data_IF_176089872934
#
_entry.id   IF_176089872934
#
_cell.length_a   1.000
_cell.length_b   1.000
_cell.length_c   1.000
_cell.angle_alpha   90.00
_cell.angle_beta   90.00
_cell.angle_gamma   90.00
#
_symmetry.space_group_name_H-M   'P 1'
#
loop_
_entity.id
_entity.type
_entity.pdbx_description
1 polymer ?
#
# COMPACT_ATOMS: atom_id res chain seq x y z
N UNK A 1 -2.33 42.85 -26.68
CA UNK A 1 -3.81 42.18 -27.25
C UNK A 1 -4.23 43.45 -28.78
N UNK A 2 -4.09 44.69 -28.05
CA UNK A 2 -5.03 45.88 -29.19
C UNK A 2 -3.74 45.85 -29.84
N UNK A 3 -2.42 45.75 -29.82
CA UNK A 3 -1.46 46.45 -30.76
C UNK A 3 -1.25 45.64 -32.06
N UNK A 4 -1.03 44.31 -31.87
CA UNK A 4 -0.97 43.11 -32.93
C UNK A 4 -2.73 43.12 -33.35
N UNK A 5 -3.87 43.54 -33.21
CA UNK A 5 -5.07 43.51 -33.89
C UNK A 5 -5.25 44.70 -34.93
N UNK A 6 -4.48 45.93 -34.58
CA UNK A 6 -4.23 47.08 -35.04
C UNK A 6 -3.59 46.87 -35.86
N UNK A 7 -2.30 46.25 -35.83
CA UNK A 7 -1.09 45.35 -36.42
C UNK A 7 -1.83 44.55 -38.26
N UNK A 8 -2.83 44.04 -37.74
CA UNK A 8 -3.42 42.91 -38.20
C UNK A 8 -4.47 43.99 -39.29
N UNK A 9 -4.88 44.30 -39.08
CA UNK A 9 -5.73 45.44 -39.85
C UNK A 9 -5.00 46.40 -40.72
N UNK A 10 -3.54 46.73 -40.36
CA UNK A 10 -3.18 47.67 -41.45
C UNK A 10 -2.57 46.78 -42.17
N UNK A 11 -1.99 45.39 -42.15
CA UNK A 11 -1.48 44.17 -43.31
C UNK A 11 -2.90 44.01 -43.96
N UNK A 12 -3.83 44.01 -43.60
CA UNK A 12 -5.18 43.45 -44.21
C UNK A 12 -5.94 44.99 -45.52
N UNK A 13 -5.70 46.21 -44.81
CA UNK A 13 -5.41 47.54 -45.81
C UNK A 13 -5.04 47.33 -46.49
N UNK A 14 -3.37 47.05 -46.09
CA UNK A 14 -2.31 47.36 -47.53
C UNK A 14 -2.56 46.34 -48.42
N UNK A 15 -2.50 45.07 -47.91
CA UNK A 15 -2.96 44.00 -48.62
C UNK A 15 -4.20 44.09 -49.90
N UNK A 16 -5.52 45.00 -49.52
CA UNK A 16 -6.63 45.12 -50.45
C UNK A 16 -6.08 46.29 -51.42
N UNK A 17 -5.42 47.68 -50.82
CA UNK A 17 -4.87 48.78 -51.33
C UNK A 17 -3.95 47.86 -52.61
N UNK A 18 -2.36 46.59 -52.17
CA UNK A 18 -1.78 45.89 -53.10
C UNK A 18 -3.03 45.51 -54.40
N UNK A 19 -4.13 44.58 -54.05
CA UNK A 19 -4.89 44.04 -54.85
C UNK A 19 -5.40 45.18 -55.74
N UNK A 20 -6.21 46.31 -55.27
CA UNK A 20 -6.98 47.19 -56.18
C UNK A 20 -5.77 47.78 -56.82
N UNK A 21 -4.14 48.16 -56.45
CA UNK A 21 -3.15 48.74 -57.58
C UNK A 21 -3.36 47.42 -58.68
N UNK A 22 -3.06 46.55 -58.49
CA UNK A 22 -2.89 45.39 -59.10
C UNK A 22 -4.27 45.57 -60.59
N UNK A 23 -5.20 45.63 -60.17
CA UNK A 23 -6.52 45.08 -60.81
C UNK A 23 -6.49 46.72 -61.53
N UNK A 24 -6.25 48.14 -61.25
CA UNK A 24 -6.61 49.52 -61.60
C UNK A 24 -5.16 49.86 -62.70
N UNK A 25 -4.14 48.61 -62.82
CA UNK A 25 -2.78 48.86 -63.40
C UNK A 25 -2.63 47.98 -64.71
N UNK A 26 -3.32 46.86 -65.10
CA UNK A 26 -3.19 46.04 -65.46
C UNK A 26 -3.94 46.21 -67.08
N UNK A 27 -2.50 45.85 -68.19
CA UNK A 27 -3.17 46.40 -69.68
C UNK A 27 -4.41 45.01 -70.09
N UNK A 28 -4.64 45.59 -71.13
CA UNK A 28 -5.40 44.45 -72.05
C UNK A 28 -5.55 42.84 -71.79
N UNK A 29 -3.95 42.67 -71.72
CA UNK A 29 -3.17 41.22 -72.13
C UNK A 29 -3.04 40.60 -70.52
N UNK A 30 -3.20 41.36 -69.40
CA UNK A 30 -2.97 41.10 -67.93
C UNK A 30 -1.68 41.18 -67.49
N UNK A 31 -0.98 41.91 -67.93
CA UNK A 31 0.16 42.54 -67.63
C UNK A 31 0.60 43.56 -66.98
N UNK A 32 1.43 43.81 -65.96
CA UNK A 32 1.90 44.77 -65.26
C UNK A 32 2.99 46.06 -66.00
N UNK A 33 3.17 47.15 -66.55
CA UNK A 33 4.89 48.13 -66.58
C UNK A 33 5.70 47.44 -65.95
N UNK A 34 6.89 47.70 -66.12
CA UNK A 34 8.26 47.82 -65.42
C UNK A 34 7.72 48.55 -64.09
N UNK A 35 7.33 49.76 -64.33
CA UNK A 35 7.16 50.45 -63.17
C UNK A 35 6.33 50.06 -61.86
N UNK A 36 5.33 49.79 -62.67
CA UNK A 36 4.25 49.32 -61.77
C UNK A 36 4.71 47.80 -61.14
N UNK A 37 5.11 46.97 -61.63
CA UNK A 37 6.11 45.83 -61.08
C UNK A 37 6.79 46.26 -59.79
N UNK A 38 7.85 47.01 -60.26
CA UNK A 38 8.33 47.64 -59.35
C UNK A 38 7.46 48.07 -57.89
N UNK A 39 6.62 49.11 -58.13
CA UNK A 39 5.74 49.49 -57.21
C UNK A 39 5.11 48.44 -56.44
N UNK A 40 4.32 47.42 -57.00
CA UNK A 40 4.18 45.94 -56.57
C UNK A 40 4.56 45.63 -55.87
N UNK A 41 6.34 45.17 -56.18
CA UNK A 41 6.76 44.49 -55.07
C UNK A 41 7.13 45.33 -54.06
N UNK A 42 7.29 46.43 -53.92
CA UNK A 42 7.51 46.79 -52.76
C UNK A 42 6.27 46.87 -52.10
N UNK A 43 4.94 47.48 -52.59
CA UNK A 43 3.65 47.11 -51.74
C UNK A 43 4.18 45.83 -50.92
N UNK A 44 3.84 44.44 -52.01
CA UNK A 44 4.40 43.27 -51.13
C UNK A 44 5.23 42.97 -50.10
N UNK A 45 6.39 43.29 -49.97
CA UNK A 45 7.59 43.65 -49.29
C UNK A 45 7.24 44.16 -48.01
N UNK A 46 6.13 45.33 -47.72
CA UNK A 46 6.20 45.88 -46.69
C UNK A 46 4.79 44.79 -46.11
N UNK A 47 3.62 44.23 -47.22
CA UNK A 47 2.75 43.39 -46.35
C UNK A 47 3.64 42.22 -46.00
N UNK A 48 4.79 41.49 -46.38
CA UNK A 48 5.85 40.80 -45.35
C UNK A 48 6.54 40.87 -44.66
N UNK A 49 7.08 42.35 -44.42
CA UNK A 49 7.48 42.80 -43.46
C UNK A 49 6.52 42.56 -42.23
N UNK A 50 5.46 43.75 -42.35
CA UNK A 50 3.46 43.43 -41.23
C UNK A 50 3.92 42.03 -40.89
N UNK A 51 4.10 41.12 -41.71
CA UNK A 51 3.39 39.75 -41.40
C UNK A 51 4.42 38.97 -40.64
N UNK A 52 5.62 39.26 -40.45
CA UNK A 52 7.07 38.79 -39.87
C UNK A 52 6.73 39.56 -38.61
N UNK A 53 6.16 41.03 -38.54
CA UNK A 53 6.26 41.73 -37.08
C UNK A 53 4.85 41.30 -36.32
N UNK A 54 4.29 40.89 -36.73
CA UNK A 54 2.91 40.41 -36.00
C UNK A 54 3.42 38.87 -35.91
N UNK A 55 4.21 37.85 -36.50
CA UNK A 55 4.31 36.75 -35.81
C UNK A 55 5.53 37.21 -34.55
N UNK A 56 6.33 38.15 -34.62
CA UNK A 56 7.01 38.22 -33.45
C UNK A 56 6.54 38.45 -32.26
N UNK A 57 5.61 39.59 -32.75
CA UNK A 57 5.16 40.14 -31.46
C UNK A 57 3.79 38.68 -30.72
N UNK A 58 3.40 38.12 -31.39
CA UNK A 58 2.83 36.98 -30.95
C UNK A 58 3.33 35.98 -30.50
N UNK A 59 4.59 35.30 -30.97
CA UNK A 59 5.99 34.72 -30.69
C UNK A 59 6.37 35.30 -28.97
N UNK A 60 6.00 36.54 -29.06
CA UNK A 60 6.59 37.51 -27.87
C UNK A 60 5.42 37.51 -26.55
N UNK A 61 4.12 37.85 -27.03
CA UNK A 61 2.96 37.30 -25.92
C UNK A 61 2.81 36.35 -25.60
N UNK A 62 3.11 35.40 -26.57
CA UNK A 62 2.93 33.64 -26.07
C UNK A 62 4.08 33.41 -25.10
N UNK A 63 5.29 33.64 -25.06
CA UNK A 63 6.53 33.69 -23.90
C UNK A 63 6.20 34.53 -22.88
N UNK A 64 6.04 36.11 -22.69
CA UNK A 64 5.45 36.23 -21.40
C UNK A 64 4.42 35.64 -20.51
N UNK A 65 3.24 35.07 -21.27
CA UNK A 65 2.24 34.06 -20.61
C UNK A 65 3.15 32.77 -20.11
N UNK A 66 3.60 32.52 -20.82
CA UNK A 66 4.55 31.06 -20.09
C UNK A 66 5.64 31.39 -19.29
N UNK A 67 5.97 32.48 -19.01
CA UNK A 67 6.83 33.21 -17.70
C UNK A 67 6.53 33.65 -16.96
N UNK A 68 4.82 34.09 -16.84
CA UNK A 68 3.90 34.96 -15.97
C UNK A 68 3.51 33.59 -15.46
N UNK A 69 3.57 32.46 -15.65
CA UNK A 69 2.96 30.98 -15.11
C UNK A 69 3.91 30.93 -13.72
N UNK A 70 3.58 30.89 -12.24
CA UNK A 70 3.72 31.37 -11.51
C UNK A 70 4.89 29.67 -10.95
N UNK A 71 5.96 29.27 -11.05
CA UNK A 71 7.08 28.58 -11.07
C UNK A 71 6.85 27.80 -9.77
N UNK A 72 6.63 28.30 -8.92
CA UNK A 72 5.86 27.63 -7.54
C UNK A 72 4.63 28.30 -6.84
N UNK A 73 4.20 27.32 -6.29
CA UNK A 73 2.80 27.33 -5.71
C UNK A 73 3.11 28.06 -4.55
N UNK A 74 2.25 29.55 -4.12
CA UNK A 74 2.81 30.00 -2.43
C UNK A 74 2.48 28.94 -1.60
N UNK A 75 3.15 28.78 -0.81
CA UNK A 75 3.35 27.58 0.33
C UNK A 75 2.05 28.31 1.20
N UNK A 76 1.71 29.88 1.26
CA UNK A 76 0.41 30.05 1.68
C UNK A 76 -1.18 29.29 1.74
N UNK A 77 -1.12 28.21 2.59
CA UNK A 77 -2.73 28.33 2.43
C UNK A 77 -3.40 29.27 2.66
N UNK A 78 -3.99 29.23 2.28
CA UNK A 78 -5.21 30.01 2.28
C UNK A 78 -6.22 28.85 2.90
N UNK A 79 -7.05 29.09 4.00
CA UNK A 79 -8.23 27.88 4.07
C UNK A 79 -8.98 27.30 3.07
N UNK A 80 -8.84 26.17 2.62
CA UNK A 80 -9.57 25.81 1.14
C UNK A 80 -10.76 26.13 1.54
N UNK A 81 -11.81 26.81 1.22
CA UNK A 81 -13.15 26.76 0.49
C UNK A 81 -13.92 25.38 0.44
N UNK A 82 -14.91 24.84 1.33
CA UNK A 82 -14.99 23.27 0.91
C UNK A 82 -15.35 23.14 -0.34
N UNK A 83 -15.43 23.80 -1.53
CA UNK A 83 -15.29 23.59 -2.70
C UNK A 83 -14.00 23.54 -3.61
N UNK A 84 -13.18 23.58 -3.01
CA UNK A 84 -11.32 23.77 -3.75
C UNK A 84 -11.17 21.83 -3.18
N UNK A 85 -11.86 21.24 -2.97
CA UNK A 85 -11.27 20.03 -2.33
C UNK A 85 -10.98 19.41 -3.63
N UNK A 86 -9.92 18.69 -3.53
CA UNK A 86 -9.60 18.04 -5.36
C UNK A 86 -10.83 17.26 -5.29
N UNK A 87 -11.67 16.99 -6.13
CA UNK A 87 -12.48 15.83 -6.64
C UNK A 87 -11.73 14.84 -6.81
N UNK A 88 -12.10 14.17 -5.87
CA UNK A 88 -11.96 12.64 -5.77
C UNK A 88 -12.56 11.77 -7.23
N UNK A 89 -11.54 11.18 -7.77
CA UNK A 89 -11.86 10.26 -9.13
C UNK A 89 -11.82 8.84 -8.82
N UNK A 90 -12.64 8.52 -9.57
CA UNK A 90 -12.19 6.73 -10.12
C UNK A 90 -13.13 6.00 -8.72
N UNK A 91 -12.77 5.05 -8.02
CA UNK A 91 -12.88 3.99 -6.75
C UNK A 91 -12.92 5.40 -5.72
N UNK A 92 -12.02 6.15 -5.90
CA UNK A 92 -12.23 7.63 -4.32
C UNK A 92 -13.36 8.58 -4.46
N UNK A 93 -14.05 8.19 -5.72
CA UNK A 93 -15.35 9.48 -5.89
C UNK A 93 -16.61 9.05 -4.53
N UNK A 94 -17.16 10.29 -3.84
CA UNK A 94 -18.16 9.81 -3.33
C UNK A 94 -19.31 9.03 -4.05
N UNK A 95 -19.45 9.84 -5.86
CA UNK A 95 -20.42 9.04 -6.00
C UNK A 95 -20.06 7.34 -6.39
N UNK A 96 -18.87 6.69 -6.67
CA UNK A 96 -18.90 5.52 -6.71
C UNK A 96 -18.90 5.01 -4.93
N UNK A 97 -18.35 5.58 -4.28
CA UNK A 97 -19.40 5.00 -3.04
C UNK A 97 -20.92 4.65 -2.57
N UNK A 98 -21.23 6.17 -3.28
CA UNK A 98 -22.68 5.80 -2.87
C UNK A 98 -23.64 4.56 -4.17
N UNK A 99 -22.30 4.54 -5.27
CA UNK A 99 -23.56 3.27 -6.67
C UNK A 99 -22.67 2.33 -5.62
N UNK A 100 -21.58 2.11 -5.22
CA UNK A 100 -21.19 0.51 -4.71
C UNK A 100 -22.14 0.32 -3.20
N UNK A 101 -22.27 1.21 -2.24
CA UNK A 101 -23.15 0.34 -1.39
C UNK A 101 -24.55 0.03 -1.77
N UNK A 102 -25.01 1.17 -2.94
CA UNK A 102 -26.92 1.34 -3.64
C UNK A 102 -26.68 -0.51 -4.08
N UNK A 103 -25.65 -0.96 -4.78
CA UNK A 103 -26.00 -2.15 -5.66
C UNK A 103 -25.42 -3.03 -4.54
N UNK A 104 -24.70 -3.18 -3.44
CA UNK A 104 -24.81 -3.91 -2.43
C UNK A 104 -25.92 -4.28 -1.74
N UNK A 105 -26.95 -3.01 -1.80
CA UNK A 105 -27.99 -3.27 -0.99
C UNK A 105 -29.43 -4.10 -1.68
N UNK A 106 -29.31 -3.10 -3.07
CA UNK A 106 -30.47 -3.78 -4.13
C UNK A 106 -30.17 -5.35 -4.99
N UNK A 107 -31.26 -5.69 -5.37
CA UNK A 107 -31.13 -6.96 -6.09
C UNK A 107 -30.91 -6.46 -7.34
N UNK A 108 -31.46 -5.21 -7.68
CA UNK A 108 -31.46 -4.76 -9.31
C UNK A 108 -30.80 -2.96 -8.81
N UNK A 109 -29.79 -3.49 -10.13
CA UNK A 109 -29.14 -2.31 -9.75
C UNK A 109 -29.65 -1.60 -11.41
N UNK A 110 -29.97 -0.34 -11.13
CA UNK A 110 -30.01 0.95 -11.93
C UNK A 110 -29.21 0.72 -12.49
N UNK A 111 -29.43 1.43 -14.08
CA UNK A 111 -28.51 1.45 -15.41
C UNK A 111 -27.59 2.52 -15.07
N UNK A 112 -27.65 3.77 -14.40
CA UNK A 112 -26.81 4.59 -14.19
C UNK A 112 -26.22 3.91 -13.05
N UNK A 113 -25.91 3.27 -11.83
CA UNK A 113 -25.94 3.02 -11.17
C UNK A 113 -24.40 2.09 -11.33
N UNK A 114 -25.10 1.07 -11.98
CA UNK A 114 -24.30 0.13 -13.28
C UNK A 114 -22.99 1.19 -14.18
N UNK A 115 -23.07 2.21 -14.72
CA UNK A 115 -22.46 3.26 -15.46
C UNK A 115 -21.22 3.81 -14.36
N UNK A 116 -21.63 4.01 -13.49
CA UNK A 116 -20.49 5.00 -12.51
C UNK A 116 -19.61 3.38 -11.91
N UNK A 117 -20.42 2.01 -11.78
CA UNK A 117 -19.47 1.08 -11.32
C UNK A 117 -18.28 0.19 -12.45
N UNK A 118 -18.78 0.29 -13.24
CA UNK A 118 -17.83 0.18 -14.67
C UNK A 118 -16.71 0.14 -14.16
N UNK A 119 -16.04 1.80 -13.84
CA UNK A 119 -15.00 2.44 -13.92
C UNK A 119 -13.99 1.70 -12.62
N UNK A 120 -14.46 0.42 -12.03
CA UNK A 120 -13.91 -0.17 -11.27
C UNK A 120 -14.45 -1.73 -11.65
N UNK A 121 -14.91 -2.24 -12.84
CA UNK A 121 -15.06 -3.73 -13.05
C UNK A 121 -13.90 -4.59 -13.10
N UNK A 122 -13.77 -5.68 -12.80
CA UNK A 122 -12.76 -6.28 -13.11
C UNK A 122 -13.38 -7.31 -14.15
N UNK A 123 -12.98 -7.98 -15.10
CA UNK A 123 -12.75 -9.08 -15.77
C UNK A 123 -13.62 -10.50 -15.75
N UNK A 124 -13.89 -10.37 -14.49
CA UNK A 124 -14.62 -11.31 -13.31
C UNK A 124 -16.10 -11.27 -12.72
N UNK A 125 -16.29 -9.53 -12.91
CA UNK A 125 -17.62 -9.21 -12.74
C UNK A 125 -17.83 -9.03 -11.52
N UNK A 126 -16.74 -8.69 -10.56
CA UNK A 126 -16.40 -7.99 -9.51
C UNK A 126 -16.17 -6.69 -9.65
N UNK A 127 -16.65 -5.91 -8.38
CA UNK A 127 -16.91 -4.47 -8.29
C UNK A 127 -15.64 -4.11 -6.75
N UNK A 128 -14.58 -3.18 -7.86
CA UNK A 128 -13.49 -2.78 -6.91
C UNK A 128 -14.07 -2.15 -5.52
N UNK A 129 -13.72 -2.39 -4.57
CA UNK A 129 -13.96 -1.61 -3.44
C UNK A 129 -13.54 0.02 -3.11
N UNK A 130 -14.34 0.60 -2.67
CA UNK A 130 -13.94 2.22 -2.52
C UNK A 130 -12.94 2.26 -1.90
N UNK A 131 -12.35 3.43 -1.86
CA UNK A 131 -10.69 3.23 -1.23
C UNK A 131 -11.07 3.94 0.13
N UNK A 132 -12.45 4.52 0.47
CA UNK A 132 -11.99 4.55 1.42
C UNK A 132 -12.48 3.40 2.74
N UNK A 133 -13.35 2.12 1.94
CA UNK A 133 -13.78 1.19 2.80
C UNK A 133 -12.54 0.45 2.71
N UNK A 134 -11.79 0.64 1.72
CA UNK A 134 -10.70 -0.27 1.71
C UNK A 134 -9.61 0.09 3.02
N UNK A 135 -9.54 1.04 2.94
CA UNK A 135 -8.90 1.70 4.23
C UNK A 135 -9.42 1.39 5.83
N UNK A 136 -10.70 1.55 6.19
CA UNK A 136 -11.09 0.95 6.77
C UNK A 136 -11.00 -0.47 7.19
N UNK A 137 -10.68 -1.28 6.04
CA UNK A 137 -10.74 -2.80 6.11
C UNK A 137 -9.12 -2.80 6.74
N UNK A 138 -8.37 -1.98 6.07
CA UNK A 138 -7.26 -1.86 6.28
C UNK A 138 -6.79 -2.00 7.85
N UNK A 139 -7.39 -0.70 8.32
CA UNK A 139 -7.18 -0.12 9.86
C UNK A 139 -7.73 -0.94 10.73
N UNK A 140 -8.97 -1.84 10.25
CA UNK A 140 -9.79 -3.02 11.56
C UNK A 140 -8.60 -4.02 11.02
N UNK A 141 -7.92 -4.64 10.08
CA UNK A 141 -7.02 -5.73 9.70
C UNK A 141 -5.71 -5.49 10.90
N UNK A 142 -5.58 -4.20 11.13
CA UNK A 142 -4.32 -3.89 11.93
C UNK A 142 -4.41 -3.91 13.56
N UNK A 143 -5.84 -3.39 13.88
CA UNK A 143 -6.32 -3.54 15.10
C UNK A 143 -6.53 -5.01 15.13
N UNK A 144 -6.99 -6.11 14.31
CA UNK A 144 -7.15 -7.57 15.13
C UNK A 144 -5.68 -8.29 14.28
N UNK A 145 -5.09 -7.91 13.72
CA UNK A 145 -3.57 -8.65 13.68
C UNK A 145 -2.42 -7.57 14.16
N UNK A 146 -1.97 -8.98 15.28
CA UNK A 146 -0.46 -8.09 15.95
C UNK A 146 0.92 -8.30 14.97
N UNK A 147 0.70 -9.58 13.71
CA UNK A 147 1.87 -9.27 13.13
C UNK A 147 1.81 -7.87 12.56
N UNK A 148 0.43 -7.47 11.58
CA UNK A 148 0.56 -6.41 10.58
C UNK A 148 1.11 -5.03 11.69
N UNK A 149 1.20 -5.32 12.49
CA UNK A 149 1.50 -4.05 13.36
C UNK A 149 2.81 -4.15 13.46
N UNK A 150 3.32 -5.16 14.02
CA UNK A 150 4.82 -5.14 14.07
C UNK A 150 5.75 -6.17 12.73
N UNK A 151 5.15 -6.48 11.65
CA UNK A 151 6.14 -6.76 10.36
C UNK A 151 6.18 -5.73 9.74
N UNK A 152 6.99 -5.81 8.75
CA UNK A 152 7.06 -4.73 7.48
C UNK A 152 6.48 -5.31 6.34
N UNK A 153 5.04 -4.71 6.27
CA UNK A 153 4.06 -4.76 4.96
C UNK A 153 4.29 -4.20 3.48
N UNK A 154 4.62 -5.06 2.92
CA UNK A 154 4.52 -4.65 1.57
C UNK A 154 3.58 -4.55 0.26
N UNK A 155 3.14 -3.83 -0.13
CA UNK A 155 2.31 -4.03 -1.41
C UNK A 155 3.19 -4.65 -2.95
N UNK A 156 2.73 -5.29 -3.38
CA UNK A 156 3.00 -5.74 -4.60
C UNK A 156 1.69 -6.01 -5.40
N UNK A 157 2.05 -5.77 -6.94
CA UNK A 157 1.09 -5.20 -8.13
C UNK A 157 1.14 -6.70 -8.79
N UNK A 158 2.14 -7.51 -9.31
CA UNK A 158 2.00 -8.73 -10.04
C UNK A 158 3.37 -9.27 -10.22
N UNK A 159 3.31 -10.74 -10.16
CA UNK A 159 4.08 -11.37 -9.71
C UNK A 159 4.72 -11.92 -8.32
N UNK A 160 5.85 -13.31 -8.63
CA UNK A 160 6.86 -13.75 -7.33
C UNK A 160 7.26 -12.53 -7.19
N UNK A 161 7.55 -11.84 -5.95
CA UNK A 161 8.73 -10.90 -5.57
C UNK A 161 10.40 -12.08 -5.24
N UNK A 162 10.90 -11.45 -5.60
CA UNK A 162 12.31 -12.40 -5.33
C UNK A 162 13.30 -11.09 -4.67
N UNK A 163 13.04 -11.56 -3.49
CA UNK A 163 14.09 -11.06 -2.48
C UNK A 163 15.59 -11.59 -2.30
N UNK A 164 16.75 -10.85 -2.73
CA UNK A 164 17.97 -11.14 -2.30
C UNK A 164 18.50 -10.79 -0.90
N UNK A 165 18.41 -11.64 -0.48
CA UNK A 165 19.11 -12.11 1.08
C UNK A 165 20.43 -12.49 1.04
N UNK A 166 21.44 -12.11 2.38
CA UNK A 166 22.80 -12.08 2.68
C UNK A 166 22.65 -13.37 3.12
N UNK A 167 22.84 -14.82 3.01
CA UNK A 167 23.18 -15.86 3.87
C UNK A 167 24.20 -16.43 4.68
N UNK A 168 25.74 -15.66 4.31
CA UNK A 168 26.61 -15.37 5.38
C UNK A 168 27.27 -14.24 4.58
N UNK A 169 27.79 -13.56 5.89
CA UNK A 169 28.81 -12.61 6.04
C UNK A 169 30.29 -13.20 5.53
N UNK A 170 31.30 -12.37 4.24
CA UNK A 170 32.75 -13.24 4.78
C UNK A 170 32.95 -12.36 6.13
N UNK A 171 34.49 -13.00 5.79
CA UNK A 171 35.29 -12.25 7.60
C UNK A 171 36.51 -11.74 7.37
N UNK A 172 36.37 -10.66 8.43
CA UNK A 172 37.95 -10.26 8.07
C UNK A 172 38.75 -10.80 9.52
N UNK A 173 40.04 -11.30 8.74
CA UNK A 173 41.28 -11.75 9.47
C UNK A 173 42.50 -10.39 9.82
N UNK A 174 42.58 -10.44 10.89
CA UNK A 174 44.43 -9.96 11.25
C UNK A 174 45.27 -10.58 10.72
N UNK A 175 46.13 -10.28 9.63
CA UNK A 175 47.25 -10.89 8.83
C UNK A 175 48.71 -10.02 9.44
N UNK A 176 49.94 -11.01 9.45
CA UNK A 176 51.46 -10.60 9.27
C UNK A 176 51.64 -9.53 8.37
N UNK A 177 52.63 -9.25 8.36
CA UNK A 177 53.03 -8.35 7.17
C UNK A 177 54.03 -9.25 6.59
N UNK A 178 53.50 -8.97 5.28
CA UNK A 178 53.71 -9.64 3.53
C UNK A 178 53.31 -11.30 3.77
N UNK A 179 52.01 -11.45 5.20
CA UNK A 179 50.61 -12.26 4.64
C UNK A 179 49.83 -12.29 3.58
N UNK A 180 49.38 -13.27 2.84
CA UNK A 180 48.24 -13.37 2.02
C UNK A 180 46.75 -12.98 2.42
N UNK A 181 46.46 -12.03 1.55
CA UNK A 181 44.90 -11.52 2.33
C UNK A 181 44.17 -12.55 2.22
N UNK A 182 43.16 -12.65 3.54
CA UNK A 182 42.16 -13.97 3.53
C UNK A 182 41.33 -13.46 2.35
N UNK A 183 40.28 -14.59 1.44
CA UNK A 183 39.83 -14.53 0.33
C UNK A 183 38.18 -14.77 1.22
N UNK A 184 37.39 -13.89 1.28
CA UNK A 184 35.84 -14.64 1.65
C UNK A 184 34.76 -13.90 1.35
N UNK A 185 33.96 -14.73 0.89
CA UNK A 185 32.97 -14.34 0.04
C UNK A 185 31.86 -14.05 0.63
N UNK A 186 30.40 -12.88 0.66
CA UNK A 186 29.22 -12.91 1.00
C UNK A 186 28.41 -14.15 0.07
N UNK A 187 27.75 -14.92 0.84
CA UNK A 187 26.43 -15.44 -0.29
C UNK A 187 25.29 -15.34 0.11
N UNK A 188 25.18 -15.34 -1.29
CA UNK A 188 23.30 -14.71 -1.70
C UNK A 188 22.55 -15.57 -1.91
N UNK A 189 21.47 -15.77 -1.09
CA UNK A 189 20.11 -16.60 -0.93
C UNK A 189 19.04 -15.59 -1.85
N UNK A 190 18.37 -16.18 -2.16
CA UNK A 190 17.10 -15.74 -3.10
C UNK A 190 15.67 -16.62 -1.98
N UNK A 191 15.18 -15.22 -1.44
CA UNK A 191 13.63 -15.94 -0.90
C UNK A 191 12.37 -14.80 -1.88
N UNK A 192 11.40 -15.79 -1.95
CA UNK A 192 10.40 -15.49 -2.99
C UNK A 192 9.25 -15.79 -2.38
N UNK A 193 8.66 -14.56 -2.61
CA UNK A 193 7.36 -13.71 -1.87
C UNK A 193 6.18 -14.45 -2.75
N UNK A 194 5.52 -15.25 -2.55
CA UNK A 194 4.32 -15.04 -3.84
C UNK A 194 3.25 -14.36 -3.30
N UNK A 195 1.45 -14.63 -3.19
CA UNK A 195 0.45 -14.24 -2.99
C UNK A 195 -0.70 -15.59 -3.19
N UNK A 196 -0.81 -15.92 -1.89
CA UNK A 196 -2.01 -16.84 -1.67
C UNK A 196 -3.48 -16.42 -1.38
N UNK A 197 -4.71 -16.88 -2.09
CA UNK A 197 -5.88 -16.76 -1.58
C UNK A 197 -6.04 -17.17 -0.62
N UNK A 198 -7.00 -15.63 0.39
CA UNK A 198 -7.57 -16.12 1.14
C UNK A 198 -9.07 -15.29 1.08
N UNK A 199 -10.13 -16.10 1.33
CA UNK A 199 -11.30 -15.88 0.77
C UNK A 199 -12.45 -16.12 2.09
N UNK A 200 -13.63 -15.20 2.36
CA UNK A 200 -14.31 -15.65 3.14
C UNK A 200 -15.58 -14.98 2.58
N UNK A 201 -16.80 -15.55 3.19
CA UNK A 201 -18.22 -15.75 2.75
C UNK A 201 -19.14 -15.31 3.85
N UNK A 202 -19.52 -13.74 4.32
CA UNK A 202 -20.50 -13.54 5.03
C UNK A 202 -22.23 -13.79 4.21
N UNK A 203 -22.89 -14.38 5.35
CA UNK A 203 -24.39 -14.58 4.80
C UNK A 203 -25.01 -13.28 5.98
N UNK A 204 -26.01 -12.95 5.04
CA UNK A 204 -27.08 -11.82 5.62
C UNK A 204 -28.37 -11.88 5.64
N UNK A 205 -29.34 -11.63 6.39
CA UNK A 205 -30.90 -11.97 5.90
C UNK A 205 -31.17 -10.84 4.97
N UNK A 206 -31.89 -11.23 4.62
CA UNK A 206 -32.76 -9.81 3.08
C UNK A 206 -33.03 -8.90 4.19
N UNK A 207 -33.50 -9.32 5.41
CA UNK A 207 -35.25 -8.35 6.04
C UNK A 207 -33.44 -6.96 6.49
N UNK A 208 -33.03 -7.80 7.43
CA UNK A 208 -31.37 -7.21 8.08
C UNK A 208 -30.88 -6.03 7.16
N UNK A 209 -30.51 -6.46 5.40
CA UNK A 209 -30.18 -5.53 4.58
C UNK A 209 -31.27 -4.13 4.47
N UNK A 210 -32.59 -4.72 4.13
CA UNK A 210 -33.26 -2.88 4.39
C UNK A 210 -33.79 -2.94 5.88
N UNK A 211 -33.20 -3.04 6.60
CA UNK A 211 -33.48 -2.49 8.08
C UNK A 211 -32.09 -0.91 7.89
N UNK A 212 -33.25 0.33 8.06
CA UNK A 212 -32.71 1.28 7.73
C UNK A 212 -31.54 1.62 9.23
N UNK A 213 -32.02 1.01 10.30
CA UNK A 213 -31.21 0.89 11.53
C UNK A 213 -30.07 0.36 11.64
N UNK A 214 -29.62 -0.66 10.78
CA UNK A 214 -28.72 -1.45 10.55
C UNK A 214 -27.34 -1.15 9.67
N UNK A 215 -26.18 -0.60 10.13
CA UNK A 215 -25.20 -0.16 9.49
C UNK A 215 -24.79 -1.28 9.26
N UNK A 216 -25.09 -1.86 7.62
CA UNK A 216 -24.43 -2.82 6.76
C UNK A 216 -22.60 -2.90 6.55
N UNK A 217 -22.36 -2.04 5.71
CA UNK A 217 -21.44 -2.05 5.49
C UNK A 217 -20.70 -1.98 6.54
N UNK A 218 -20.43 -0.89 7.76
CA UNK A 218 -19.69 -1.02 9.08
C UNK A 218 -19.47 -2.60 9.48
N UNK A 219 -20.63 -3.35 9.55
CA UNK A 219 -20.78 -4.34 10.08
C UNK A 219 -19.59 -5.53 9.20
N UNK A 220 -19.93 -5.36 8.05
CA UNK A 220 -19.17 -6.03 7.16
C UNK A 220 -17.89 -6.09 6.94
N UNK A 221 -17.77 -5.40 6.93
CA UNK A 221 -15.95 -4.96 6.96
C UNK A 221 -15.40 -5.14 8.19
N UNK A 222 -16.12 -5.02 9.53
CA UNK A 222 -15.43 -5.44 10.91
C UNK A 222 -15.80 -6.80 10.84
N UNK A 223 -16.58 -7.59 10.54
CA UNK A 223 -16.25 -9.01 10.55
C UNK A 223 -15.88 -9.78 9.36
N UNK A 224 -15.15 -8.83 8.14
CA UNK A 224 -14.30 -9.68 7.36
C UNK A 224 -12.84 -9.00 7.67
N UNK A 225 -12.84 -8.09 8.36
CA UNK A 225 -11.67 -8.11 9.14
C UNK A 225 -11.32 -9.15 10.41
N UNK A 226 -12.70 -9.20 10.90
CA UNK A 226 -12.09 -10.53 12.47
C UNK A 226 -11.60 -11.37 11.82
N UNK A 227 -12.34 -12.07 10.51
CA UNK A 227 -12.08 -13.93 9.85
C UNK A 227 -10.72 -13.32 9.14
N UNK A 228 -10.68 -12.75 8.40
CA UNK A 228 -9.66 -12.72 7.55
C UNK A 228 -8.31 -12.16 8.15
N UNK A 229 -8.09 -11.16 9.69
CA UNK A 229 -7.10 -10.76 10.24
C UNK A 229 -6.62 -12.30 11.84
N UNK A 230 -8.24 -12.91 11.95
CA UNK A 230 -7.52 -14.28 12.40
C UNK A 230 -6.93 -15.45 11.78
N UNK A 231 -7.41 -15.56 10.35
CA UNK A 231 -7.05 -16.79 9.81
C UNK A 231 -5.44 -15.77 8.87
N UNK A 232 -5.40 -14.99 8.72
CA UNK A 232 -3.92 -14.40 8.30
C UNK A 232 -2.87 -14.73 9.74
N UNK A 233 -3.37 -14.25 10.71
CA UNK A 233 -2.42 -14.27 12.01
C UNK A 233 -2.00 -16.01 12.42
N UNK A 234 -3.37 -16.81 12.23
CA UNK A 234 -2.95 -17.61 12.54
C UNK A 234 -1.53 -18.76 11.70
N UNK A 235 -1.86 -17.93 9.96
CA UNK A 235 -0.77 -18.39 9.09
C UNK A 235 0.40 -17.96 9.09
N UNK A 236 0.32 -16.63 9.66
CA UNK A 236 1.75 -16.20 10.47
C UNK A 236 2.52 -16.46 11.22
N UNK A 237 2.36 -17.39 12.25
CA UNK A 237 2.58 -17.86 13.44
C UNK A 237 2.78 -19.30 13.34
N UNK A 238 1.92 -20.10 12.76
CA UNK A 238 1.99 -21.78 12.16
C UNK A 238 1.65 -21.67 10.87
N UNK A 239 1.45 -21.39 9.76
CA UNK A 239 1.38 -21.80 8.50
C UNK A 239 2.93 -22.37 7.91
N UNK A 240 2.26 -23.72 7.04
CA UNK A 240 3.22 -24.68 6.32
C UNK A 240 3.89 -24.05 5.16
N UNK A 241 3.47 -23.23 4.28
CA UNK A 241 4.31 -22.76 3.28
C UNK A 241 3.51 -23.38 2.25
N UNK A 242 2.47 -24.29 1.95
CA UNK A 242 2.10 -25.35 1.02
C UNK A 242 0.37 -24.49 1.31
N UNK A 243 -0.15 -23.40 0.01
CA UNK A 243 -1.25 -22.79 -0.24
C UNK A 243 -1.60 -21.55 0.82
N UNK A 244 -0.46 -21.40 1.74
CA UNK A 244 -0.20 -20.35 2.71
C UNK A 244 0.50 -19.94 3.18
N UNK A 245 0.62 -18.68 3.83
CA UNK A 245 2.10 -17.80 4.52
C UNK A 245 2.95 -19.15 5.13
N UNK A 246 4.34 -18.66 5.41
CA UNK A 246 4.95 -19.41 5.89
C UNK A 246 5.06 -18.77 7.09
N UNK A 247 4.84 -19.66 8.31
CA UNK A 247 4.62 -19.41 9.56
C UNK A 247 6.17 -19.09 9.90
N UNK A 248 6.21 -18.06 11.33
CA UNK A 248 7.42 -17.72 11.76
C UNK A 248 7.79 -19.11 12.91
N UNK A 249 7.13 -19.98 13.14
CA UNK A 249 7.12 -20.88 13.79
C UNK A 249 7.50 -22.32 12.96
N UNK A 250 7.93 -22.34 12.08
CA UNK A 250 7.73 -23.22 11.01
C UNK A 250 9.53 -23.57 11.23
N UNK A 251 9.26 -24.91 10.98
CA UNK A 251 10.54 -25.60 11.64
C UNK A 251 11.89 -25.09 10.37
N UNK A 252 11.87 -25.29 8.58
CA UNK A 252 12.42 -25.22 8.01
C UNK A 252 12.66 -23.45 7.64
N UNK A 253 11.74 -22.46 7.58
CA UNK A 253 12.02 -21.38 6.83
C UNK A 253 11.76 -20.24 8.02
N UNK A 254 11.48 -20.82 9.28
CA UNK A 254 11.11 -19.81 10.71
C UNK A 254 12.02 -19.63 11.69
N UNK A 255 11.62 -18.94 12.46
CA UNK A 255 12.49 -18.18 13.65
C UNK A 255 13.46 -19.82 14.28
N UNK A 256 14.69 -19.39 14.38
CA UNK A 256 15.56 -20.27 14.90
C UNK A 256 15.02 -21.01 16.55
N UNK A 257 15.78 -22.14 16.67
CA UNK A 257 15.38 -22.18 18.12
C UNK A 257 16.94 -21.61 18.78
N UNK A 258 16.49 -20.39 19.56
CA UNK A 258 17.07 -19.93 20.96
C UNK A 258 17.53 -20.92 21.71
N UNK A 259 16.62 -21.13 22.77
CA UNK A 259 16.66 -22.41 23.47
C UNK A 259 15.64 -23.62 23.83
N UNK A 260 16.66 -24.87 24.42
CA UNK A 260 15.02 -25.43 24.50
C UNK A 260 15.11 -25.68 26.20
N UNK A 261 14.76 -25.74 26.90
CA UNK A 261 13.32 -25.93 28.27
C UNK A 261 14.36 -27.24 28.35
N UNK A 262 14.34 -27.05 30.09
CA UNK A 262 14.92 -28.29 30.79
C UNK A 262 13.41 -29.56 31.21
N UNK A 263 12.10 -28.91 31.06
CA UNK A 263 11.15 -29.52 31.27
C UNK A 263 9.76 -28.91 30.10
N UNK A 264 9.09 -30.42 29.51
CA UNK A 264 7.92 -30.10 28.97
C UNK A 264 6.81 -29.40 29.06
N UNK A 265 6.93 -29.39 30.18
CA UNK A 265 5.47 -28.61 30.83
C UNK A 265 5.15 -27.19 31.43
N UNK A 266 6.87 -26.92 31.87
CA UNK A 266 7.27 -25.33 32.87
C UNK A 266 8.35 -24.79 32.29
N UNK A 267 7.90 -23.66 31.76
CA UNK A 267 9.06 -22.64 32.16
C UNK A 267 9.72 -21.95 33.30
N UNK A 268 10.81 -21.67 33.27
CA UNK A 268 11.78 -21.00 33.96
C UNK A 268 12.16 -19.62 33.72
N UNK A 269 12.07 -18.15 34.48
CA UNK A 269 12.85 -17.18 34.38
C UNK A 269 14.27 -17.52 33.58
N UNK A 270 14.80 -18.62 34.23
CA UNK A 270 16.23 -18.39 33.33
C UNK A 270 16.11 -18.65 31.71
N UNK A 271 15.25 -19.96 31.72
CA UNK A 271 14.67 -19.99 30.57
C UNK A 271 14.52 -18.70 29.41
N UNK A 272 14.05 -17.95 30.15
CA UNK A 272 13.72 -16.49 29.40
C UNK A 272 14.98 -15.77 29.13
N UNK A 273 15.74 -15.43 30.31
CA UNK A 273 16.81 -14.98 30.17
C UNK A 273 18.03 -15.21 29.22
N UNK A 274 17.86 -16.83 29.28
CA UNK A 274 18.67 -17.21 28.31
C UNK A 274 18.10 -16.97 26.31
N UNK A 275 16.83 -17.39 26.42
CA UNK A 275 16.43 -17.37 24.99
C UNK A 275 16.92 -15.66 24.91
N UNK A 276 16.71 -14.11 25.83
CA UNK A 276 16.62 -13.21 25.13
C UNK A 276 18.41 -12.89 24.89
N UNK A 277 19.67 -13.47 25.74
CA UNK A 277 20.48 -13.35 25.44
C UNK A 277 20.80 -14.01 24.23
N UNK A 278 20.36 -15.22 23.52
CA UNK A 278 20.89 -16.16 21.97
C UNK A 278 20.61 -15.37 21.15
N UNK A 279 19.72 -14.04 21.32
CA UNK A 279 19.76 -13.32 20.23
C UNK A 279 20.55 -12.14 20.10
N UNK A 280 21.34 -11.58 19.21
CA UNK A 280 22.66 -10.80 18.55
C UNK A 280 22.00 -9.49 19.25
N UNK A 281 23.11 -8.61 19.80
CA UNK A 281 22.69 -7.80 20.13
C UNK A 281 22.05 -6.27 19.16
N UNK A 282 22.52 -6.24 17.96
CA UNK A 282 21.71 -5.49 16.70
C UNK A 282 20.38 -5.42 17.19
N UNK A 283 20.13 -6.82 17.32
CA UNK A 283 18.56 -7.08 16.95
C UNK A 283 17.74 -6.90 18.39
N UNK A 284 18.20 -7.40 19.32
CA UNK A 284 17.57 -6.99 20.53
C UNK A 284 17.03 -5.64 20.90
N UNK A 285 17.50 -4.64 20.20
CA UNK A 285 16.80 -3.51 20.19
C UNK A 285 15.78 -2.82 19.68
N UNK A 286 15.27 -3.54 18.74
CA UNK A 286 13.54 -3.57 17.91
C UNK A 286 13.26 -4.66 18.76
N UNK A 287 13.33 -5.73 19.50
CA UNK A 287 13.30 -7.04 19.34
C UNK A 287 11.79 -7.33 20.71
N UNK A 288 10.98 -7.60 20.10
CA UNK A 288 9.56 -8.19 21.30
C UNK A 288 9.08 -9.33 21.86
N UNK A 289 9.00 -9.47 22.97
CA UNK A 289 8.06 -11.03 23.10
C UNK A 289 6.88 -11.26 22.49
N UNK A 290 6.28 -12.58 22.09
CA UNK A 290 4.93 -12.96 21.60
C UNK A 290 4.95 -13.89 22.12
N UNK A 291 3.68 -14.50 23.10
CA UNK A 291 3.30 -15.54 23.15
C UNK A 291 2.11 -15.59 23.61
N UNK A 292 1.46 -16.92 23.94
CA UNK A 292 -0.14 -16.64 24.49
C UNK A 292 -0.08 -16.31 25.94
N UNK A 293 -1.71 -15.52 25.73
CA UNK A 293 -1.89 -15.04 27.18
C UNK A 293 -1.67 -16.52 28.89
N UNK A 294 -2.00 -17.65 28.21
CA UNK A 294 -2.22 -18.42 28.82
C UNK A 294 -0.46 -18.56 29.39
N UNK A 295 0.77 -18.35 28.82
CA UNK A 295 2.18 -18.71 28.88
C UNK A 295 2.48 -17.73 29.75
N UNK A 296 1.96 -16.12 29.07
CA UNK A 296 2.26 -14.83 30.26
C UNK A 296 1.60 -15.00 31.48
N UNK A 297 0.47 -16.22 31.32
CA UNK A 297 0.07 -16.06 33.33
C UNK A 297 0.60 -16.93 33.75
N UNK A 298 1.43 -17.91 33.50
CA UNK A 298 2.04 -18.99 33.66
C UNK A 298 3.53 -18.40 34.04
N UNK A 299 4.02 -17.57 33.49
CA UNK A 299 5.25 -16.48 33.95
C UNK A 299 4.54 -15.49 34.65
N UNK A 300 3.94 -14.68 34.72
CA UNK A 300 3.96 -14.17 36.31
C UNK A 300 3.36 -14.69 37.15
N UNK A 301 3.41 -15.99 37.27
CA UNK A 301 3.25 -16.74 38.83
C UNK A 301 4.71 -17.25 38.93
N UNK A 302 5.81 -16.97 38.38
CA UNK A 302 6.69 -17.55 38.58
C UNK A 302 7.42 -16.54 39.86
N UNK A 303 8.18 -17.51 41.22
CA UNK A 303 8.67 -16.74 42.13
C UNK A 303 9.56 -16.99 42.57
N UNK A 304 10.39 -15.90 42.95
CA UNK A 304 11.65 -16.14 43.79
C UNK A 304 11.83 -17.23 44.75
N UNK A 305 13.02 -17.30 45.58
CA UNK A 305 13.50 -18.46 46.71
C UNK A 305 12.65 -17.52 47.91
N UNK A 306 12.22 -16.22 48.06
CA UNK A 306 11.39 -16.34 49.22
C UNK A 306 9.62 -15.54 49.14
N UNK A 307 9.47 -16.27 48.22
CA UNK A 307 8.09 -16.56 47.51
C UNK A 307 7.39 -15.11 46.88
N UNK A 308 8.12 -14.31 46.53
CA UNK A 308 7.72 -12.63 45.27
C UNK A 308 7.42 -13.22 44.30
N UNK A 309 6.57 -12.55 43.61
CA UNK A 309 6.77 -13.03 42.46
C UNK A 309 7.90 -11.95 41.56
N UNK A 310 8.37 -12.76 40.53
CA UNK A 310 9.60 -12.08 39.96
C UNK A 310 9.49 -11.08 39.03
N UNK A 311 8.33 -11.13 38.04
CA UNK A 311 7.49 -10.55 37.07
C UNK A 311 6.61 -9.45 37.49
N UNK A 312 6.49 -8.29 37.65
CA UNK A 312 5.82 -7.45 38.34
C UNK A 312 4.75 -7.06 37.40
N UNK A 313 3.65 -6.07 36.81
CA UNK A 313 3.01 -5.75 35.69
C UNK A 313 3.46 -4.06 35.45
N UNK A 314 3.29 -3.94 34.05
CA UNK A 314 3.71 -2.22 34.10
C UNK A 314 2.53 -1.38 34.95
N UNK A 315 2.49 -0.46 36.04
CA UNK A 315 1.65 0.23 36.55
C UNK A 315 1.28 1.27 35.76
N UNK A 316 2.17 1.83 34.95
CA UNK A 316 1.86 3.23 34.07
C UNK A 316 0.41 2.52 33.01
N UNK A 317 -0.33 2.95 32.91
CA UNK A 317 -1.93 2.87 31.74
C UNK A 317 -1.19 3.61 30.56
N UNK A 318 -1.08 2.32 29.43
CA UNK A 318 -1.28 2.54 28.46
C UNK A 318 0.45 2.31 27.55
N UNK A 319 1.23 1.61 28.73
CA UNK A 319 2.24 1.07 27.85
C UNK A 319 1.96 -0.67 28.32
N UNK A 320 2.62 -1.15 27.36
CA UNK A 320 2.39 -2.88 27.35
C UNK A 320 3.25 -2.84 28.51
N UNK A 321 3.01 -4.07 28.93
CA UNK A 321 3.85 -4.78 29.80
C UNK A 321 4.70 -5.57 29.12
N UNK A 322 6.30 -5.41 30.31
CA UNK A 322 7.59 -6.07 29.36
C UNK A 322 8.41 -6.52 30.45
N UNK A 323 9.37 -7.11 29.52
CA UNK A 323 9.96 -8.29 30.38
C UNK A 323 11.58 -7.90 29.97
N UNK A 324 12.60 -7.71 30.36
CA UNK A 324 13.81 -7.36 30.33
C UNK A 324 13.87 -6.27 29.51
N UNK A 325 13.07 -5.36 29.88
CA UNK A 325 12.90 -4.13 28.93
C UNK A 325 11.92 -3.99 27.94
N UNK A 326 11.75 -4.91 26.97
CA UNK A 326 10.55 -5.48 25.97
C UNK A 326 9.78 -5.62 25.91
N UNK A 327 8.76 -5.31 24.56
CA UNK A 327 7.60 -5.17 25.22
C UNK A 327 7.03 -6.89 24.91
N UNK A 328 5.84 -6.90 25.80
CA UNK A 328 5.19 -8.38 25.61
C UNK A 328 3.77 -7.92 24.57
N UNK A 329 3.95 -8.80 23.22
CA UNK A 329 2.50 -8.83 23.11
C UNK A 329 1.81 -10.85 23.25
N UNK A 330 0.78 -10.90 23.02
CA UNK A 330 -0.47 -11.73 22.85
C UNK A 330 -0.95 -11.89 22.09
N UNK A 331 -1.10 -13.54 21.83
CA UNK A 331 -1.80 -14.06 20.62
C UNK A 331 -2.17 -15.02 20.97
N UNK A 332 -3.56 -15.50 20.67
CA UNK A 332 -4.09 -16.73 20.97
C UNK A 332 -3.13 -18.24 19.69
N UNK A 333 -2.81 -17.83 18.52
CA UNK A 333 -2.43 -18.69 17.49
C UNK A 333 -0.51 -19.06 17.97
N UNK A 334 0.13 -18.00 19.20
CA UNK A 334 1.23 -18.90 19.69
C UNK A 334 0.91 -20.23 20.26
N UNK A 335 1.06 -21.54 19.84
CA UNK A 335 1.50 -22.41 20.66
C UNK A 335 1.26 -22.33 22.05
N UNK A 336 0.53 -23.51 22.99
CA UNK A 336 0.69 -23.32 24.39
C UNK A 336 1.70 -24.31 25.15
N UNK A 337 2.21 -23.95 26.07
CA UNK A 337 2.92 -25.38 26.68
C UNK A 337 3.53 -25.93 26.91
N UNK A 338 3.52 -27.24 25.92
CA UNK A 338 3.70 -28.56 25.87
C UNK A 338 5.02 -28.88 25.57
N UNK A 339 4.92 -30.26 25.29
CA UNK A 339 6.17 -31.48 24.98
C UNK A 339 6.43 -30.46 23.81
N UNK A 340 7.43 -30.49 22.66
CA UNK A 340 7.86 -30.31 21.77
C UNK A 340 7.56 -28.51 21.16
N UNK A 341 6.56 -28.22 21.71
CA UNK A 341 6.13 -26.93 21.37
C UNK A 341 7.10 -25.35 21.58
N UNK A 342 6.71 -24.29 20.57
CA UNK A 342 7.70 -23.30 21.14
C UNK A 342 6.55 -21.85 21.20
N UNK A 343 6.55 -22.10 22.34
CA UNK A 343 4.88 -21.41 23.03
C UNK A 343 5.72 -19.60 23.06
N UNK A 344 7.17 -19.51 23.10
CA UNK A 344 7.66 -17.92 23.13
C UNK A 344 8.35 -17.67 21.61
N UNK A 345 8.39 -16.60 21.36
CA UNK A 345 8.88 -15.90 19.89
C UNK A 345 9.92 -15.27 20.83
N UNK A 346 10.81 -14.59 20.53
CA UNK A 346 11.60 -13.38 20.78
C UNK A 346 12.47 -12.65 19.65
N UNK A 347 12.14 -11.62 18.98
CA UNK A 347 13.24 -11.31 17.98
C UNK A 347 12.90 -9.71 17.60
N UNK A 348 13.40 -9.29 16.36
CA UNK A 348 12.62 -8.14 15.38
C UNK A 348 11.74 -8.56 14.52
N UNK A 349 10.70 -8.35 14.90
CA UNK A 349 9.36 -8.62 13.48
C UNK A 349 9.45 -7.35 12.24
N UNK A 350 10.04 -6.84 12.70
CA UNK A 350 10.42 -6.11 11.05
C UNK A 350 11.13 -6.83 9.96
N UNK A 351 11.39 -8.13 10.39
CA UNK A 351 12.23 -9.17 9.21
C UNK A 351 11.54 -9.86 8.86
N UNK A 352 10.04 -10.16 9.35
CA UNK A 352 8.84 -10.87 9.06
C UNK A 352 8.13 -10.07 7.99
N UNK A 353 8.17 -10.76 6.66
CA UNK A 353 7.74 -9.77 5.68
C UNK A 353 6.37 -10.20 5.31
N UNK A 354 5.03 -9.31 5.28
CA UNK A 354 4.06 -9.51 4.47
C UNK A 354 4.02 -9.20 3.33
N UNK A 355 3.22 -9.64 2.39
CA UNK A 355 3.40 -9.04 0.80
C UNK A 355 1.64 -9.28 0.55
N UNK A 356 0.79 -7.77 0.46
CA UNK A 356 -0.26 -7.42 0.35
C UNK A 356 -0.20 -7.32 -1.29
N UNK A 357 -1.10 -8.25 -1.89
CA UNK A 357 -1.26 -8.21 -3.46
C UNK A 357 -2.33 -7.52 -3.44
N UNK A 358 -2.28 -6.32 -4.79
CA UNK A 358 -3.39 -5.54 -5.12
C UNK A 358 -4.16 -6.45 -5.83
N UNK A 359 -5.79 -5.84 -5.41
CA UNK A 359 -7.08 -6.20 -5.93
C UNK A 359 -8.11 -6.91 -4.74
N UNK A 360 -7.72 -6.56 -3.43
CA UNK A 360 -9.32 -7.11 -2.51
C UNK A 360 -10.66 -7.31 -3.88
N UNK A 361 -10.83 -8.33 -3.57
CA UNK A 361 -12.42 -8.31 -4.23
C UNK A 361 -13.43 -8.32 -3.05
N UNK A 362 -14.74 -7.52 -3.43
CA UNK A 362 -15.76 -7.47 -2.84
C UNK A 362 -16.54 -8.06 -3.82
N UNK A 363 -17.54 -9.49 -3.39
CA UNK A 363 -18.85 -9.37 -4.25
C UNK A 363 -20.30 -9.91 -3.64
N UNK A 364 -21.33 -9.42 -3.92
CA UNK A 364 -22.18 -9.94 -3.65
C UNK A 364 -23.09 -10.83 -4.22
N UNK A 365 -23.40 -12.36 -3.41
CA UNK A 365 -24.06 -13.16 -4.18
C UNK A 365 -25.53 -13.14 -3.89
N UNK A 366 -26.07 -12.66 -4.89
CA UNK A 366 -27.87 -12.54 -5.03
C UNK A 366 -28.32 -13.90 -5.17
N UNK A 367 -27.91 -15.42 -5.63
CA UNK A 367 -28.57 -16.12 -6.38
C UNK A 367 -28.38 -17.39 -5.64
N UNK A 368 -26.74 -17.61 -4.81
CA UNK A 368 -26.59 -18.79 -4.28
C UNK A 368 -27.67 -19.02 -3.25
N UNK A 369 -27.68 -17.77 -1.75
CA UNK A 369 -28.58 -18.03 -0.37
C UNK A 369 -30.26 -17.52 -1.29
N UNK A 370 -30.70 -16.78 -2.25
CA UNK A 370 -31.91 -16.39 -2.46
C UNK A 370 -33.17 -17.46 -1.96
N UNK A 371 -32.73 -18.94 -2.12
CA UNK A 371 -33.88 -19.95 -1.47
C UNK A 371 -33.92 -20.10 0.15
N UNK A 372 -32.86 -19.07 0.76
CA UNK A 372 -32.72 -19.08 2.28
C UNK A 372 -33.11 -17.52 2.51
N UNK A 373 -34.00 -16.73 1.90
CA UNK A 373 -34.32 -15.48 2.19
C UNK A 373 -32.82 -14.34 2.46
N UNK A 374 -31.46 -15.39 2.05
CA UNK A 374 -30.40 -14.46 2.95
C UNK A 374 -29.42 -14.14 1.27
N UNK A 375 -28.83 -13.29 1.75
CA UNK A 375 -27.57 -12.60 0.77
C UNK A 375 -26.11 -12.92 1.45
N UNK A 376 -25.26 -13.37 0.24
CA UNK A 376 -23.71 -13.57 0.46
C UNK A 376 -22.80 -12.39 -0.05
N UNK A 377 -21.97 -12.26 0.98
CA UNK A 377 -20.83 -11.51 0.43
C UNK A 377 -19.56 -11.94 0.91
N UNK A 378 -19.12 -12.48 -0.37
CA UNK A 378 -17.78 -12.72 -0.66
C UNK A 378 -16.22 -11.12 -0.24
N UNK A 379 -15.62 -11.36 0.25
CA UNK A 379 -14.04 -10.75 0.42
C UNK A 379 -13.27 -11.90 -0.45
N UNK A 380 -12.36 -11.68 -1.26
CA UNK A 380 -10.94 -12.27 -0.82
C UNK A 380 -9.55 -11.23 -1.26
N UNK A 381 -8.72 -11.49 -0.57
CA UNK A 381 -7.24 -11.12 -0.94
C UNK A 381 -6.32 -12.22 -1.07
N UNK A 382 -4.81 -11.40 -1.33
CA UNK A 382 -4.02 -12.40 -1.72
C UNK A 382 -2.71 -11.84 -1.17
N UNK A 383 -2.54 -12.91 -0.09
CA UNK A 383 -0.90 -12.19 0.56
C UNK A 383 -0.34 -13.27 0.67
N UNK A 384 0.95 -13.39 0.98
CA UNK A 384 2.01 -14.23 1.78
C UNK A 384 3.10 -13.30 2.91
N UNK A 385 3.63 -14.50 3.42
CA UNK A 385 4.06 -14.01 4.87
C UNK A 385 5.46 -14.66 4.82
N UNK A 386 5.96 -14.22 5.31
CA UNK A 386 7.87 -14.98 5.37
C UNK A 386 8.87 -14.39 6.00
N UNK A 387 9.69 -15.23 7.17
CA UNK A 387 10.82 -14.59 7.77
C UNK A 387 11.63 -14.40 6.49
N UNK A 388 12.58 -12.99 6.65
CA UNK A 388 13.62 -12.93 5.39
C UNK A 388 14.95 -13.51 6.30
N UNK A 389 14.94 -12.81 7.19
CA UNK A 389 16.35 -13.21 8.37
C UNK A 389 16.14 -13.94 9.43
N UNK A 390 16.08 -15.65 9.41
CA UNK A 390 15.93 -16.11 10.91
C UNK A 390 16.62 -15.86 11.42
N UNK A 391 18.01 -15.59 11.54
CA UNK A 391 18.34 -15.04 13.08
C UNK A 391 18.28 -14.34 13.66
N UNK A 392 17.62 -12.88 13.02
CA UNK A 392 16.46 -11.93 14.04
C UNK A 392 15.40 -12.79 14.62
N UNK A 393 15.11 -13.58 14.51
CA UNK A 393 14.02 -14.38 15.10
C UNK A 393 14.38 -15.37 15.87
N UNK A 394 14.55 -15.61 17.40
CA UNK A 394 15.03 -16.91 18.25
C UNK A 394 13.26 -17.13 18.84
N UNK A 395 13.45 -18.80 19.05
CA UNK A 395 12.24 -19.39 19.62
C UNK A 395 12.60 -20.18 20.90
N UNK A 396 11.65 -20.11 21.92
CA UNK A 396 12.12 -20.95 23.08
C UNK A 396 11.18 -22.38 22.63
N UNK A 397 12.11 -23.18 22.25
CA UNK A 397 11.35 -24.59 22.25
C UNK A 397 11.44 -25.25 23.62
N UNK A 398 10.20 -26.55 24.10
CA UNK A 398 9.66 -26.69 25.49
C UNK A 398 10.52 -28.15 24.71
N UNK A 399 11.13 -28.90 25.93
CA UNK A 399 11.47 -30.09 25.88
C UNK A 399 10.28 -31.07 25.07
N UNK A 400 11.11 -31.87 24.36
CA UNK A 400 10.07 -33.26 23.88
C UNK A 400 10.18 -34.49 24.65
#
# INVERSE_FOLDING_TARGET
MNEILSMREKRAKLWDATKAFVESRKDANGTLSAEDTATYEKMEADVVRMGKEIERLERQEALDLEFDRPISRPLVDKPLSPEDKPRKTGSASDEYKSAFWHAMRDKSVPHEVYNVLKIGEDDHGGYLVPDEYERQLIDALQEQNIFRQLAHVISTSSGDRKIPVVRSHGTAAWIDENAAYPESDDTFGQISISAFKLATTIKVSDELLHDSVFDVPSYIAKEFARRIGSAEEEAFFVGDGAGKPTGILNDKDGAQVGITTGSATAITFDDVMDLFYSLRAPYRRSAVFIMNDSTVKAMRKLKNGSGDYIWQPSVTAGTPDTILNRPVYTSPFVPLLGSGTKPILFGDMNYYWVADREGRRFQRLNELYAPNGQVGFLSSERVDGKLILPEAVKCLQMKV
#
